data_IF_132070912853
#
_entry.id   IF_132070912853
#
_cell.length_a   1.000
_cell.length_b   1.000
_cell.length_c   1.000
_cell.angle_alpha   90.00
_cell.angle_beta   90.00
_cell.angle_gamma   90.00
#
_symmetry.space_group_name_H-M   'P 1'
#
loop_
_entity.id
_entity.type
_entity.pdbx_description
1 polymer ?
#
# COMPACT_ATOMS: atom_id res chain seq x y z
N UNK A 1 -7.70 3.78 -15.98
CA UNK A 1 -8.10 4.98 -16.40
C UNK A 1 -8.45 5.54 -14.78
N UNK A 2 -7.30 6.24 -14.49
CA UNK A 2 -6.75 6.85 -13.58
C UNK A 2 -8.12 7.63 -13.06
N UNK A 3 -8.44 7.38 -11.74
CA UNK A 3 -9.25 8.25 -10.94
C UNK A 3 -9.44 9.95 -11.37
N UNK A 4 -10.52 10.58 -11.30
CA UNK A 4 -10.37 12.24 -11.31
C UNK A 4 -11.66 12.26 -10.51
N UNK A 5 -11.30 13.54 -9.55
CA UNK A 5 -11.99 14.20 -8.39
C UNK A 5 -13.77 14.02 -8.89
N UNK A 6 -14.57 13.60 -7.93
CA UNK A 6 -16.37 13.80 -8.34
C UNK A 6 -16.13 12.81 -9.66
N UNK A 7 -15.56 11.36 -10.27
CA UNK A 7 -15.89 10.97 -10.79
C UNK A 7 -16.43 9.76 -10.11
N UNK A 8 -17.35 8.54 -10.08
CA UNK A 8 -17.59 7.34 -9.49
C UNK A 8 -16.38 6.61 -9.37
N UNK A 9 -15.96 5.97 -8.46
CA UNK A 9 -14.51 4.92 -8.17
C UNK A 9 -15.34 3.60 -8.45
N UNK A 10 -15.19 2.59 -9.47
CA UNK A 10 -16.00 1.55 -9.53
C UNK A 10 -17.15 1.89 -9.96
N UNK A 11 -17.75 0.08 -10.11
CA UNK A 11 -18.94 -0.09 -10.86
C UNK A 11 -19.32 -1.08 -9.95
N UNK A 12 -20.90 -1.03 -9.62
CA UNK A 12 -21.57 -2.36 -8.87
C UNK A 12 -21.42 -3.44 -9.45
N UNK A 13 -20.87 -4.77 -8.81
CA UNK A 13 -20.80 -5.81 -9.56
C UNK A 13 -21.14 -7.21 -8.42
N UNK A 14 -21.39 -8.17 -8.96
CA UNK A 14 -21.28 -9.35 -8.05
C UNK A 14 -20.00 -10.32 -8.84
N UNK A 15 -19.36 -10.64 -7.98
CA UNK A 15 -17.67 -11.01 -7.88
C UNK A 15 -18.11 -12.37 -8.64
N UNK A 16 -17.55 -12.99 -9.87
CA UNK A 16 -17.98 -14.15 -10.25
C UNK A 16 -17.38 -15.21 -9.30
N UNK A 17 -18.56 -16.45 -9.65
CA UNK A 17 -18.09 -17.84 -8.89
C UNK A 17 -17.15 -18.31 -8.80
N UNK A 18 -16.07 -18.37 -10.44
CA UNK A 18 -14.96 -18.77 -10.89
C UNK A 18 -13.71 -18.12 -10.58
N UNK A 19 -13.88 -16.68 -9.71
CA UNK A 19 -12.75 -16.03 -9.94
C UNK A 19 -11.83 -16.22 -8.30
N UNK A 20 -10.84 -16.16 -8.53
CA UNK A 20 -9.79 -16.33 -7.12
C UNK A 20 -10.06 -15.41 -6.64
N UNK A 21 -10.37 -15.49 -5.16
CA UNK A 21 -10.58 -14.63 -3.92
C UNK A 21 -9.16 -14.96 -2.84
N UNK A 22 -8.99 -13.83 -2.63
CA UNK A 22 -8.07 -13.92 -1.50
C UNK A 22 -8.54 -12.94 -0.48
N UNK A 23 -8.04 -13.64 0.57
CA UNK A 23 -8.40 -12.59 2.25
C UNK A 23 -6.91 -11.96 2.90
N UNK A 24 -5.92 -11.65 1.93
CA UNK A 24 -4.94 -10.69 2.56
C UNK A 24 -4.20 -9.83 1.30
N UNK A 25 -3.47 -8.56 1.83
CA UNK A 25 -2.69 -7.67 0.76
C UNK A 25 -1.57 -8.81 0.32
N UNK A 26 -1.08 -9.82 1.64
CA UNK A 26 -0.01 -10.35 0.79
C UNK A 26 -0.01 -11.54 -0.40
N UNK A 27 -1.48 -12.42 -0.38
CA UNK A 27 -1.97 -12.99 -1.49
C UNK A 27 -2.28 -12.25 -2.67
N UNK A 28 -2.87 -11.17 -3.13
CA UNK A 28 -2.82 -10.28 -3.60
C UNK A 28 -1.74 -10.01 -4.42
N UNK A 29 -0.67 -9.41 -3.78
CA UNK A 29 0.72 -8.83 -3.76
C UNK A 29 1.27 -10.53 -4.83
N UNK A 30 1.33 -11.48 -3.97
CA UNK A 30 1.81 -13.01 -4.69
C UNK A 30 1.16 -12.91 -5.88
N UNK A 31 -0.27 -12.63 -6.01
CA UNK A 31 -1.38 -12.78 -7.54
C UNK A 31 -0.52 -12.20 -8.33
N UNK A 32 -0.37 -10.70 -7.85
CA UNK A 32 0.68 -10.22 -9.21
C UNK A 32 2.04 -10.47 -9.51
N UNK A 33 2.66 -10.75 -8.52
CA UNK A 33 4.12 -10.97 -8.78
C UNK A 33 3.71 -12.26 -9.51
N UNK A 34 2.87 -13.35 -9.66
CA UNK A 34 2.97 -14.52 -10.18
C UNK A 34 3.04 -14.02 -12.19
N UNK A 35 1.68 -13.41 -12.34
CA UNK A 35 1.47 -12.64 -13.51
C UNK A 35 2.65 -12.16 -13.80
N UNK A 36 3.18 -10.94 -13.54
CA UNK A 36 4.70 -9.85 -13.69
C UNK A 36 5.93 -10.51 -14.03
N UNK A 37 6.17 -11.43 -13.31
CA UNK A 37 7.23 -12.41 -13.42
C UNK A 37 6.95 -13.56 -14.55
N UNK A 38 6.14 -13.57 -15.06
CA UNK A 38 5.04 -14.44 -16.90
C UNK A 38 5.13 -13.60 -17.73
N UNK A 39 5.88 -12.20 -17.74
CA UNK A 39 5.20 -11.34 -18.77
C UNK A 39 3.60 -10.83 -19.31
N UNK A 40 2.93 -11.50 -17.91
CA UNK A 40 1.35 -11.41 -18.01
C UNK A 40 0.79 -10.30 -17.80
N UNK A 41 -0.28 -9.75 -18.11
CA UNK A 41 -1.46 -9.00 -17.78
C UNK A 41 -1.99 -9.63 -16.42
N UNK A 42 -2.04 -8.70 -15.17
CA UNK A 42 -2.89 -9.39 -14.25
C UNK A 42 -4.25 -9.72 -14.34
N UNK A 43 -4.49 -10.61 -13.66
CA UNK A 43 -6.04 -11.25 -13.68
C UNK A 43 -6.85 -10.47 -12.82
N UNK A 44 -8.11 -10.43 -13.03
CA UNK A 44 -8.85 -10.26 -12.03
C UNK A 44 -8.82 -10.87 -10.41
N UNK A 45 -9.18 -9.90 -9.68
CA UNK A 45 -9.08 -10.79 -8.16
C UNK A 45 -10.26 -10.36 -7.53
N UNK A 46 -10.64 -11.51 -7.16
CA UNK A 46 -11.26 -11.22 -5.67
C UNK A 46 -10.95 -10.83 -4.28
N UNK A 47 -10.73 -10.03 -3.79
CA UNK A 47 -10.09 -9.57 -2.37
C UNK A 47 -11.49 -9.70 -1.27
N UNK A 48 -11.11 -10.12 -0.20
CA UNK A 48 -12.20 -10.56 0.88
C UNK A 48 -11.53 -9.54 2.23
N UNK A 49 -10.42 -9.41 2.33
CA UNK A 49 -9.41 -8.64 3.24
C UNK A 49 -8.43 -8.16 2.70
N UNK A 50 -7.65 -7.68 4.39
CA UNK A 50 -6.58 -7.21 3.88
C UNK A 50 -6.69 -5.45 4.12
N UNK A 51 -5.44 -4.74 4.20
CA UNK A 51 -5.71 -2.89 4.24
C UNK A 51 -6.30 -2.36 2.66
N UNK A 52 -5.94 -3.18 1.51
CA UNK A 52 -6.47 -2.93 0.15
C UNK A 52 -7.89 -3.08 0.13
N UNK A 53 -8.45 -3.82 0.82
CA UNK A 53 -10.22 -4.34 0.60
C UNK A 53 -10.29 -3.21 1.26
N UNK A 54 -10.29 -3.35 2.49
CA UNK A 54 -10.86 -2.23 3.76
C UNK A 54 -10.48 -0.80 3.18
N UNK A 55 -9.90 -0.19 2.15
CA UNK A 55 -9.37 0.99 1.74
C UNK A 55 -10.87 0.97 0.48
N UNK A 56 -10.60 0.04 -0.15
CA UNK A 56 -11.82 0.07 -1.14
C UNK A 56 -13.23 -0.33 -0.78
N UNK A 57 -13.53 -0.13 0.36
CA UNK A 57 -14.92 -0.34 0.98
C UNK A 57 -15.32 -1.34 1.55
N UNK A 58 -14.68 -2.13 1.08
CA UNK A 58 -14.27 -3.89 1.20
C UNK A 58 -15.03 -5.00 1.81
N UNK A 59 -15.18 -5.87 1.01
CA UNK A 59 -15.79 -7.36 0.97
C UNK A 59 -14.98 -8.40 2.26
N UNK A 60 -16.03 -8.66 3.35
CA UNK A 60 -15.32 -9.47 3.99
C UNK A 60 -15.99 -10.85 4.49
N UNK A 61 -15.42 -11.85 4.85
CA UNK A 61 -16.23 -13.10 5.01
C UNK A 61 -17.44 -13.30 4.68
N UNK A 62 -18.18 -12.32 5.70
CA UNK A 62 -19.94 -12.37 6.25
C UNK A 62 -20.37 -10.81 5.11
N UNK A 63 -19.69 -10.26 4.23
CA UNK A 63 -20.38 -9.54 3.09
C UNK A 63 -19.62 -9.77 1.98
N UNK A 64 -20.16 -10.32 0.86
CA UNK A 64 -19.96 -10.84 -0.35
C UNK A 64 -18.92 -9.60 -0.83
N UNK A 65 -18.45 -9.55 -1.98
CA UNK A 65 -17.86 -8.55 -2.84
C UNK A 65 -19.26 -7.38 -3.81
N UNK A 66 -19.58 -6.88 -4.10
CA UNK A 66 -20.15 -6.07 -4.57
C UNK A 66 -20.17 -4.39 -5.12
N UNK A 67 -18.50 -4.76 -5.51
CA UNK A 67 -17.90 -3.71 -6.68
C UNK A 67 -17.17 -3.94 -7.12
N UNK A 68 -16.59 -3.78 -8.48
CA UNK A 68 -15.67 -3.61 -9.33
C UNK A 68 -14.74 -2.51 -9.42
N UNK A 69 -13.67 -2.51 -8.76
CA UNK A 69 -12.61 -1.43 -8.88
C UNK A 69 -11.69 -1.49 -9.82
N UNK A 70 -11.20 -0.74 -10.29
CA UNK A 70 -9.38 -0.63 -10.90
C UNK A 70 -8.60 -0.30 -9.81
N UNK A 71 -7.32 -1.30 -9.84
CA UNK A 71 -6.20 -1.18 -8.91
C UNK A 71 -4.93 -1.10 -9.18
N UNK A 72 -4.19 0.40 -8.88
CA UNK A 72 -2.78 0.09 -9.10
C UNK A 72 -2.05 -0.55 -8.40
N UNK A 73 -0.27 -1.37 -8.87
CA UNK A 73 0.21 -1.45 -8.22
C UNK A 73 1.40 -0.69 -7.56
N UNK A 74 2.05 -1.67 -7.00
CA UNK A 74 3.75 -0.66 -6.73
C UNK A 74 4.57 -1.64 -7.01
N UNK A 75 5.61 -1.08 -8.22
CA UNK A 75 6.92 -1.81 -8.54
C UNK A 75 7.83 -1.32 -7.72
N UNK A 76 8.44 -2.41 -7.36
CA UNK A 76 9.03 -2.30 -5.65
C UNK A 76 10.90 -2.49 -6.20
N UNK A 77 11.83 -1.49 -5.94
CA UNK A 77 13.20 -2.16 -6.04
C UNK A 77 14.07 -2.01 -5.01
N UNK A 78 14.87 -2.18 -4.16
CA UNK A 78 15.67 -2.70 -3.36
C UNK A 78 16.86 -2.54 -4.24
N UNK A 79 17.37 -1.23 -3.63
CA UNK A 79 19.05 -0.77 -4.19
C UNK A 79 19.04 -1.37 -6.03
N UNK A 80 19.16 -1.72 -6.16
CA UNK A 80 19.42 -2.11 -8.04
C UNK A 80 19.25 -3.31 -8.11
N UNK A 81 18.51 -4.07 -6.98
CA UNK A 81 18.19 -5.15 -7.24
C UNK A 81 16.65 -6.32 -8.38
N UNK A 82 16.65 -7.22 -8.53
CA UNK A 82 15.30 -7.49 -9.19
C UNK A 82 13.82 -6.98 -9.12
N UNK A 83 13.09 -6.31 -9.21
CA UNK A 83 11.87 -6.01 -9.27
C UNK A 83 11.08 -6.79 -8.76
N UNK A 84 10.14 -6.47 -7.44
CA UNK A 84 8.90 -7.05 -6.96
C UNK A 84 7.71 -5.95 -6.64
N UNK A 85 6.82 -6.59 -6.66
CA UNK A 85 5.61 -5.63 -6.53
C UNK A 85 4.73 -5.94 -5.38
N UNK A 86 4.07 -4.56 -5.08
CA UNK A 86 2.93 -4.50 -3.92
C UNK A 86 1.91 -3.78 -4.03
N UNK A 87 1.07 -4.43 -3.54
CA UNK A 87 -0.58 -3.56 -3.84
C UNK A 87 -1.26 -2.52 -2.55
N UNK A 88 -0.79 -2.68 -1.38
CA UNK A 88 -1.33 -2.26 -0.57
C UNK A 88 -0.15 -0.98 0.20
N UNK A 89 1.21 -1.83 0.45
CA UNK A 89 2.21 -0.80 1.43
C UNK A 89 3.68 -1.69 1.13
N UNK A 90 4.10 -0.17 1.06
CA UNK A 90 5.74 -0.72 1.41
C UNK A 90 6.04 -0.53 2.73
N UNK A 91 6.77 -0.44 3.56
CA UNK A 91 7.21 -0.29 4.73
C UNK A 91 9.21 -0.22 4.67
N UNK A 92 9.75 0.67 5.15
CA UNK A 92 10.96 0.50 5.20
C UNK A 92 11.71 0.98 6.81
N UNK A 93 12.36 0.15 7.64
CA UNK A 93 12.11 0.77 8.98
C UNK A 93 13.46 -0.16 9.81
N UNK A 94 14.10 0.50 10.55
CA UNK A 94 14.93 -0.75 11.52
C UNK A 94 14.60 -0.92 12.84
N UNK A 95 14.63 0.57 13.59
CA UNK A 95 13.78 0.09 14.84
C UNK A 95 12.78 1.21 15.22
N UNK A 96 11.06 0.67 15.29
CA UNK A 96 10.23 1.29 15.13
C UNK A 96 10.20 2.45 16.58
N UNK A 97 11.08 2.73 17.28
CA UNK A 97 11.17 3.45 18.31
C UNK A 97 12.13 4.96 18.27
N UNK A 98 12.97 4.21 17.45
CA UNK A 98 14.50 5.40 17.70
C UNK A 98 15.18 5.88 15.67
N UNK A 99 14.38 5.32 15.05
CA UNK A 99 15.14 4.99 13.68
C UNK A 99 14.04 6.06 13.05
N UNK A 100 14.82 6.27 12.14
CA UNK A 100 13.73 6.75 10.73
C UNK A 100 12.96 5.72 10.18
N UNK A 101 11.64 6.17 10.02
CA UNK A 101 10.92 5.13 9.19
C UNK A 101 9.87 6.08 8.11
N UNK A 102 10.01 4.98 6.85
CA UNK A 102 9.39 4.92 5.85
C UNK A 102 8.06 4.09 5.59
N UNK A 103 7.01 4.91 5.13
CA UNK A 103 6.10 3.95 4.43
C UNK A 103 5.59 4.62 3.27
N UNK A 104 5.22 3.69 2.28
CA UNK A 104 4.79 4.00 0.67
C UNK A 104 3.46 3.23 1.12
N UNK A 105 2.54 4.47 0.45
CA UNK A 105 1.13 3.47 0.85
C UNK A 105 0.57 3.46 -0.55
N UNK A 106 -0.06 3.08 -0.67
CA UNK A 106 -1.06 2.64 -1.82
C UNK A 106 -2.84 2.59 -1.59
N UNK A 107 -2.98 1.77 -0.28
CA UNK A 107 -4.25 1.94 0.54
C UNK A 107 -4.26 2.96 1.92
N UNK A 108 -5.23 2.99 2.04
CA UNK A 108 -5.11 4.16 3.66
C UNK A 108 -4.74 3.66 4.75
N UNK A 109 -5.39 1.94 4.85
CA UNK A 109 -5.02 1.71 6.13
C UNK A 109 -3.65 0.91 6.41
N UNK A 110 -2.88 1.05 7.56
CA UNK A 110 -1.76 -0.11 8.01
C UNK A 110 -2.40 -1.19 9.13
N UNK A 111 -3.01 -2.02 8.79
CA UNK A 111 -3.72 -2.41 10.06
C UNK A 111 -4.84 -1.94 10.71
N UNK A 112 -4.84 -1.77 12.44
CA UNK A 112 -5.80 -0.82 12.70
C UNK A 112 -5.42 0.70 12.79
N UNK A 113 -4.62 0.79 11.46
CA UNK A 113 -4.22 2.42 11.71
C UNK A 113 -4.52 2.66 10.12
N UNK A 114 -5.38 4.17 10.17
CA UNK A 114 -5.30 5.08 9.25
C UNK A 114 -4.17 5.81 9.32
N UNK A 115 -3.36 5.57 8.03
CA UNK A 115 -2.23 5.86 7.87
C UNK A 115 -1.83 7.12 6.67
N UNK A 116 -2.93 7.16 6.14
CA UNK A 116 -2.44 7.56 4.87
C UNK A 116 -4.22 7.79 4.35
N UNK A 117 -5.01 9.48 4.97
CA UNK A 117 -6.32 9.07 4.80
C UNK A 117 -6.64 9.52 3.62
N UNK A 118 -6.15 10.23 2.95
CA UNK A 118 -6.33 10.57 1.34
C UNK A 118 -5.97 9.87 0.07
N UNK A 119 -4.95 8.25 0.68
CA UNK A 119 -4.64 7.55 -0.01
C UNK A 119 -5.74 6.90 -1.09
N UNK A 120 -5.22 6.74 -2.19
CA UNK A 120 -6.34 6.38 -3.05
C UNK A 120 -5.48 5.44 -3.64
N UNK A 121 -6.38 4.03 -4.39
CA UNK A 121 -5.57 2.76 -4.53
C UNK A 121 -5.90 2.76 -6.61
N UNK A 122 -6.27 3.51 -6.94
CA UNK A 122 -6.45 4.11 -8.41
C UNK A 122 -6.20 5.34 -8.84
N UNK A 123 -4.94 6.27 -8.00
CA UNK A 123 -4.94 7.65 -8.96
C UNK A 123 -3.45 8.19 -9.24
N UNK A 124 -2.95 6.19 -9.06
CA UNK A 124 -1.60 6.48 -10.17
C UNK A 124 -0.49 6.86 -9.27
N UNK A 125 -0.89 7.24 -7.75
CA UNK A 125 -0.11 7.93 -6.83
C UNK A 125 -0.20 6.92 -5.67
N UNK A 126 1.27 6.89 -4.85
CA UNK A 126 1.19 6.67 -3.70
C UNK A 126 1.46 8.08 -2.58
N UNK A 127 1.11 7.80 -1.53
CA UNK A 127 1.45 8.52 -0.40
C UNK A 127 2.56 8.14 0.56
N UNK A 128 3.90 9.19 0.45
CA UNK A 128 4.63 8.72 1.44
C UNK A 128 4.76 9.47 2.47
N UNK A 129 4.93 8.47 3.73
CA UNK A 129 5.10 9.03 5.05
C UNK A 129 6.31 8.64 5.53
N UNK A 130 7.11 9.62 5.92
CA UNK A 130 8.12 9.34 6.46
C UNK A 130 8.06 10.18 8.04
N UNK A 131 8.75 9.18 8.93
CA UNK A 131 8.81 9.59 10.06
C UNK A 131 10.23 10.00 10.41
N UNK A 132 10.96 10.97 11.29
CA UNK A 132 12.22 11.80 11.19
C UNK A 132 12.50 10.56 12.36
N UNK A 133 13.84 9.85 12.20
CA UNK A 133 14.95 9.56 13.87
C UNK A 133 14.54 10.80 14.48
N UNK A 134 14.76 11.76 14.76
CA UNK A 134 14.89 12.63 15.70
C UNK A 134 13.26 13.01 16.60
N UNK A 135 12.20 12.04 16.20
CA UNK A 135 11.11 11.89 16.74
C UNK A 135 11.28 11.26 18.01
N UNK A 136 11.16 11.82 18.91
CA UNK A 136 11.02 10.90 20.40
C UNK A 136 10.09 9.88 20.48
N UNK A 137 10.60 8.75 21.40
CA UNK A 137 9.39 7.77 21.57
C UNK A 137 8.41 7.89 22.65
N UNK A 138 7.72 8.99 23.13
CA UNK A 138 7.17 8.92 23.11
C UNK A 138 5.90 10.16 22.64
N UNK A 139 6.67 10.61 21.76
CA UNK A 139 5.77 11.60 20.41
C UNK A 139 5.66 10.30 19.44
N UNK A 140 6.19 9.24 19.30
CA UNK A 140 6.15 8.02 18.29
C UNK A 140 4.64 7.53 18.60
N UNK A 141 4.39 7.61 20.35
CA UNK A 141 3.21 6.46 20.92
C UNK A 141 2.14 7.49 20.54
N UNK A 142 1.99 8.94 20.63
CA UNK A 142 1.27 9.53 20.78
C UNK A 142 0.56 9.66 18.98
N UNK A 143 1.80 10.07 17.95
CA UNK A 143 1.34 10.02 16.52
C UNK A 143 0.41 8.48 16.19
N UNK A 144 1.28 7.19 16.89
CA UNK A 144 0.68 6.08 16.48
C UNK A 144 -0.55 5.94 17.37
N UNK A 145 -1.12 6.31 18.40
CA UNK A 145 -2.48 6.60 18.72
C UNK A 145 -3.15 7.35 17.68
N UNK A 146 -2.93 8.63 17.41
CA UNK A 146 -3.76 9.39 16.71
C UNK A 146 -3.64 9.11 15.40
N UNK A 147 -3.14 7.70 15.12
CA UNK A 147 -2.83 7.39 13.27
C UNK A 147 -4.19 6.60 13.80
N UNK A 148 -4.97 6.08 14.79
CA UNK A 148 -6.58 5.04 14.69
C UNK A 148 -7.08 5.71 14.21
N UNK A 149 -7.00 7.12 14.34
CA UNK A 149 -8.55 8.01 13.66
C UNK A 149 -7.92 9.38 12.54
N UNK A 150 -6.54 8.62 11.58
CA UNK A 150 -6.33 9.69 10.79
C UNK A 150 -6.18 10.90 11.22
N UNK A 151 -5.20 11.16 12.34
CA UNK A 151 -5.46 12.77 12.76
C UNK A 151 -3.90 12.59 13.77
N UNK A 152 -2.79 11.74 12.84
CA UNK A 152 -1.16 11.88 13.10
C UNK A 152 -0.93 13.05 12.74
N UNK A 153 -1.24 13.62 11.33
CA UNK A 153 -0.76 15.08 11.02
C UNK A 153 -1.68 16.20 11.12
N UNK A 154 -0.97 17.38 11.25
CA UNK A 154 0.18 17.77 10.80
C UNK A 154 1.01 17.54 12.04
N UNK A 155 2.09 17.28 11.61
CA UNK A 155 3.27 17.01 12.86
C UNK A 155 4.85 17.62 12.29
N UNK A 156 5.73 17.88 13.49
CA UNK A 156 6.93 18.95 12.79
C UNK A 156 7.99 17.70 12.33
N UNK A 157 7.70 16.36 12.66
CA UNK A 157 8.08 14.49 12.76
C UNK A 157 7.57 14.06 11.85
N UNK A 158 6.98 14.16 11.39
CA UNK A 158 6.10 13.94 10.19
C UNK A 158 5.65 14.63 8.79
N UNK A 159 6.08 14.14 7.82
CA UNK A 159 5.60 14.42 6.87
C UNK A 159 4.97 13.37 5.70
N UNK A 160 4.36 13.92 4.77
CA UNK A 160 3.69 13.26 4.25
C UNK A 160 3.48 13.69 2.38
N UNK A 161 3.58 13.09 1.43
CA UNK A 161 3.54 13.56 0.37
C UNK A 161 3.36 12.40 -0.70
N UNK A 162 2.41 13.17 -1.99
CA UNK A 162 2.12 12.12 -2.92
C UNK A 162 3.10 11.96 -4.43
N UNK A 163 3.14 10.80 -4.48
CA UNK A 163 4.24 10.74 -5.99
C UNK A 163 3.99 9.28 -6.42
N UNK A 164 3.84 9.42 -8.40
CA UNK A 164 3.87 8.68 -8.90
C UNK A 164 4.92 7.38 -9.21
N UNK A 165 6.48 8.13 -8.51
CA UNK A 165 7.47 7.69 -8.48
C UNK A 165 8.11 8.08 -7.06
N UNK A 166 8.53 7.21 -6.45
CA UNK A 166 9.41 7.32 -4.98
C UNK A 166 10.76 6.86 -5.16
N UNK A 167 11.69 7.89 -5.25
CA UNK A 167 13.20 7.63 -4.24
C UNK A 167 13.88 7.76 -3.13
N UNK A 168 13.73 6.89 -2.34
CA UNK A 168 14.24 7.10 -1.33
C UNK A 168 15.82 6.54 -0.81
N UNK A 169 16.20 7.39 -0.02
CA UNK A 169 17.58 6.88 0.74
C UNK A 169 18.04 6.97 1.21
N UNK A 170 18.67 6.27 2.36
CA UNK A 170 18.34 6.04 3.39
C UNK A 170 19.96 6.23 4.40
N UNK A 171 20.07 6.72 5.35
CA UNK A 171 21.69 6.39 6.18
C UNK A 171 22.30 5.86 6.07
N UNK A 172 21.05 4.92 6.74
CA UNK A 172 21.52 3.84 6.70
C UNK A 172 20.61 2.44 6.42
N UNK A 173 20.98 1.12 6.16
CA UNK A 173 20.09 -0.01 5.49
C UNK A 173 18.95 -0.05 6.05
N UNK A 174 17.88 -0.44 5.78
CA UNK A 174 16.42 -0.08 6.39
C UNK A 174 16.43 -2.13 5.81
N UNK A 175 15.40 -2.20 7.05
CA UNK A 175 14.81 -3.52 6.28
C UNK A 175 12.98 -2.98 5.87
N UNK A 176 13.08 -3.31 4.73
CA UNK A 176 12.08 -3.38 3.53
C UNK A 176 11.15 -4.92 3.90
N UNK A 177 9.89 -4.47 3.98
CA UNK A 177 8.61 -5.22 3.79
C UNK A 177 7.58 -4.98 3.10
N UNK A 178 6.86 -5.45 1.89
CA UNK A 178 5.85 -4.93 0.76
C UNK A 178 4.90 -6.19 1.68
N UNK A 179 3.38 -5.61 1.88
CA UNK A 179 2.53 -5.89 2.09
C UNK A 179 2.51 -7.30 2.99
N UNK A 180 3.54 -6.75 4.09
CA UNK A 180 3.57 -7.70 5.91
C UNK A 180 5.00 -8.75 5.01
N UNK A 181 5.48 -9.12 3.66
CA UNK A 181 6.25 -9.76 3.24
C UNK A 181 8.02 -8.95 3.64
N UNK A 182 8.52 -9.61 4.45
CA UNK A 182 10.18 -9.15 4.21
C UNK A 182 10.43 -9.41 2.86
N UNK A 183 11.41 -8.36 2.10
CA UNK A 183 11.75 -8.20 1.14
C UNK A 183 13.46 -8.45 0.95
N UNK A 184 13.72 -8.19 1.98
CA UNK A 184 15.27 -7.67 2.34
C UNK A 184 16.02 -6.11 3.18
N UNK A 185 16.88 -5.81 3.27
CA UNK A 185 17.65 -4.91 3.44
C UNK A 185 18.35 -3.98 2.11
N UNK A 186 17.65 -2.65 2.22
CA UNK A 186 18.40 -1.86 1.64
C UNK A 186 18.22 -0.38 2.20
N UNK A 187 19.50 0.24 1.46
CA UNK A 187 19.83 1.86 1.66
C UNK A 187 19.13 2.67 0.43
N UNK A 188 19.11 2.16 -0.32
CA UNK A 188 17.92 2.26 -1.78
C UNK A 188 16.73 2.08 -1.65
N UNK A 189 15.60 2.77 -1.89
CA UNK A 189 14.03 2.06 -1.70
C UNK A 189 13.43 2.77 -3.34
N UNK A 190 13.15 2.25 -4.16
CA UNK A 190 12.70 3.02 -5.36
C UNK A 190 11.22 2.48 -5.82
N UNK A 191 10.03 2.70 -5.84
CA UNK A 191 8.86 2.59 -5.95
C UNK A 191 8.23 3.33 -6.90
N UNK A 192 7.52 2.70 -8.05
CA UNK A 192 7.28 3.33 -8.93
C UNK A 192 5.71 2.69 -9.24
N UNK A 193 4.73 3.45 -9.56
CA UNK A 193 3.17 3.21 -9.48
C UNK A 193 2.98 2.53 -10.93
N UNK A 194 2.23 1.43 -10.71
CA UNK A 194 1.83 0.88 -12.36
C UNK A 194 0.33 1.50 -12.30
N UNK A 195 -0.28 2.42 -13.02
CA UNK A 195 -1.31 2.64 -13.14
C UNK A 195 -2.52 1.14 -13.71
N UNK A 196 -3.48 1.01 -13.19
CA UNK A 196 -4.41 0.22 -13.36
C UNK A 196 -4.18 -1.25 -13.52
N UNK A 197 -3.32 -1.51 -12.78
CA UNK A 197 -2.51 -3.12 -12.44
C UNK A 197 -3.33 -4.08 -12.86
N UNK A 198 -4.39 -4.14 -12.33
CA UNK A 198 -5.97 -5.06 -11.81
C UNK A 198 -6.88 -4.51 -11.57
N UNK A 199 -7.74 -5.49 -11.59
CA UNK A 199 -9.54 -5.38 -11.75
C UNK A 199 -9.62 -6.05 -10.08
N UNK A 200 -9.72 -5.56 -9.16
CA UNK A 200 -10.41 -6.32 -8.10
C UNK A 200 -11.85 -6.13 -7.92
N UNK A 201 -12.39 -7.67 -7.32
CA UNK A 201 -13.83 -7.43 -6.61
C UNK A 201 -13.84 -7.40 -5.06
N UNK A 202 -14.28 -5.94 -4.73
CA UNK A 202 -14.34 -5.73 -3.02
C UNK A 202 -15.96 -5.59 -2.58
#
# INVERSE_FOLDING_TARGET
>A
MTIRKGEPWGEAAVCPADLRVVSTDRDARDWVIWHRTRDQQVRDLGIAGGDLARTCGGATASRPASAKVTVDAMQVILDDGEPTWGVAHVVARRQWLHDELAMVMNAQFYGAYDVAPRSHPNDGKVDVLRVDAAMGWRERLHARSRARTGMHLPHRHLSMRSASQVDLHFDQPMVVWVDGVRCGTAGRLRVTVEPDAFIAYV
#
